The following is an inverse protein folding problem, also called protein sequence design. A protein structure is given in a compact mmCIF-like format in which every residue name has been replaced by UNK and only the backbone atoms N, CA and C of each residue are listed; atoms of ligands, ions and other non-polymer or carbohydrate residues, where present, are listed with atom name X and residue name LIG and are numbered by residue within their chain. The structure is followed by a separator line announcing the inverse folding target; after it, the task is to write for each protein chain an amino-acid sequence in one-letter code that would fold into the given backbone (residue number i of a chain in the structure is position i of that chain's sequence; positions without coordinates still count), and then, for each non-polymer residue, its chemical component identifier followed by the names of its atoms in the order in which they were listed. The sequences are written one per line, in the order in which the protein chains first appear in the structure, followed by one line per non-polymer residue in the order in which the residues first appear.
data_IF_093010260077
#
_entry.id   IF_093010260077
#
_cell.length_a   1.000
_cell.length_b   1.000
_cell.length_c   1.000
_cell.angle_alpha   90.00
_cell.angle_beta   90.00
_cell.angle_gamma   90.00
#
_symmetry.space_group_name_H-M   'P 1'
#
loop_
_entity.id
_entity.type
_entity.pdbx_description
1 polymer ?
#
# COMPACT_ATOMS: atom_id res chain seq x y z
N UNK A 1 -26.85 33.46 1.09
CA UNK A 1 -25.20 32.25 1.40
C UNK A 1 -25.66 31.58 2.23
N UNK A 2 -25.76 30.35 2.39
CA UNK A 2 -25.64 29.68 3.53
C UNK A 2 -24.36 28.38 3.38
N UNK A 3 -23.85 28.64 4.10
CA UNK A 3 -22.89 27.75 4.18
C UNK A 3 -23.18 26.46 3.57
N UNK A 4 -22.70 25.59 2.92
CA UNK A 4 -22.31 24.30 2.64
C UNK A 4 -22.40 23.55 3.55
N UNK A 5 -22.84 22.55 4.11
CA UNK A 5 -22.54 21.48 5.47
C UNK A 5 -21.30 21.35 4.96
N UNK A 6 -20.18 21.34 5.94
CA UNK A 6 -19.15 20.69 5.62
C UNK A 6 -19.60 19.40 6.50
N UNK A 7 -19.82 17.81 5.46
CA UNK A 7 -20.00 16.81 6.20
C UNK A 7 -19.15 16.70 7.50
N UNK A 8 -19.35 16.32 8.38
CA UNK A 8 -18.15 15.74 9.25
C UNK A 8 -17.76 14.81 9.07
N UNK A 9 -18.05 13.56 8.06
CA UNK A 9 -17.22 12.97 7.37
C UNK A 9 -15.77 12.88 6.85
N UNK A 10 -15.92 14.21 5.78
CA UNK A 10 -15.17 14.75 5.28
C UNK A 10 -13.72 15.05 6.18
N UNK A 11 -13.84 15.48 6.99
CA UNK A 11 -12.55 15.90 8.67
C UNK A 11 -12.20 14.86 9.08
N UNK A 12 -12.98 13.79 9.64
CA UNK A 12 -12.80 12.29 9.82
C UNK A 12 -11.86 11.68 8.84
N UNK A 13 -12.31 11.82 7.38
CA UNK A 13 -11.45 10.82 6.26
C UNK A 13 -10.41 11.31 6.04
N UNK A 14 -9.86 12.78 6.33
CA UNK A 14 -8.69 13.68 6.13
C UNK A 14 -7.87 13.23 7.21
N UNK A 15 -8.60 13.29 8.59
CA UNK A 15 -7.80 12.81 9.88
C UNK A 15 -7.25 11.05 9.78
N UNK A 16 -8.15 10.19 9.26
CA UNK A 16 -7.60 8.94 9.16
C UNK A 16 -6.62 8.91 8.12
N UNK A 17 -6.99 9.56 7.12
CA UNK A 17 -5.86 9.20 5.74
C UNK A 17 -4.46 9.83 6.38
N UNK A 18 -4.52 10.81 7.10
CA UNK A 18 -3.22 11.96 7.67
C UNK A 18 -2.97 10.63 8.91
N UNK A 19 -3.32 9.59 9.41
CA UNK A 19 -3.03 8.95 10.54
C UNK A 19 -2.24 7.78 9.56
N UNK A 20 -2.63 7.41 8.13
CA UNK A 20 -2.16 6.39 7.41
C UNK A 20 -1.19 6.29 7.28
N UNK A 21 -0.75 8.20 6.68
CA UNK A 21 0.45 8.19 6.03
C UNK A 21 1.36 8.61 6.58
N UNK A 22 1.26 9.32 7.72
CA UNK A 22 2.23 9.40 8.74
C UNK A 22 2.79 8.54 9.78
N UNK A 23 2.16 7.33 9.40
CA UNK A 23 2.11 6.37 10.59
C UNK A 23 3.63 6.04 10.74
N UNK A 24 3.88 5.03 11.89
CA UNK A 24 6.14 4.91 11.59
C UNK A 24 5.79 3.16 11.14
N UNK A 25 4.15 2.79 11.61
CA UNK A 25 4.13 1.34 11.23
C UNK A 25 4.32 1.16 9.27
N UNK A 26 4.84 0.15 8.35
CA UNK A 26 4.56 0.15 7.47
C UNK A 26 2.89 -0.11 6.99
N UNK A 27 2.15 -0.06 6.35
CA UNK A 27 0.80 -0.26 5.81
C UNK A 27 1.03 -0.49 4.35
N UNK A 28 0.50 -1.29 4.24
CA UNK A 28 -0.02 -1.53 2.25
C UNK A 28 -1.71 -1.86 2.86
N UNK A 29 -2.12 -1.32 1.85
CA UNK A 29 -3.91 -1.34 1.52
C UNK A 29 -3.99 -2.26 0.16
N UNK A 30 -4.95 -3.60 -0.08
CA UNK A 30 -5.01 -4.55 -0.94
C UNK A 30 -6.07 -4.17 -1.02
N UNK A 31 -6.54 -4.45 -2.52
CA UNK A 31 -8.03 -4.87 -2.83
C UNK A 31 -8.17 -6.45 -2.02
N UNK A 32 -9.19 -6.54 -1.86
CA UNK A 32 -9.88 -7.98 -0.70
C UNK A 32 -9.84 -8.96 -2.14
N UNK A 33 -10.38 -9.24 -2.96
CA UNK A 33 -10.17 -10.18 -4.06
C UNK A 33 -9.28 -10.70 -4.60
N UNK A 34 -8.59 -9.55 -5.38
CA UNK A 34 -7.21 -9.98 -5.91
C UNK A 34 -6.13 -10.38 -5.00
N UNK A 35 -5.54 -9.55 -4.14
CA UNK A 35 -4.84 -9.14 -2.88
C UNK A 35 -3.62 -7.76 -3.44
N UNK A 36 -4.25 -6.91 -4.64
CA UNK A 36 -3.58 -6.43 -5.76
C UNK A 36 -3.01 -5.56 -4.79
N UNK A 37 -2.19 -4.80 -4.05
CA UNK A 37 -1.80 -3.47 -3.55
C UNK A 37 -2.41 -2.23 -4.38
N UNK A 38 -3.13 -0.96 -3.43
CA UNK A 38 -3.76 -0.09 -4.00
C UNK A 38 -3.05 1.14 -3.22
N UNK A 39 -2.39 0.94 -2.00
CA UNK A 39 -2.11 2.27 -1.11
C UNK A 39 -0.76 1.46 -0.56
N UNK A 40 0.18 2.46 0.01
CA UNK A 40 1.48 2.43 0.55
C UNK A 40 1.33 3.48 1.70
N UNK A 41 2.01 3.74 2.43
CA UNK A 41 2.41 4.87 3.16
C UNK A 41 4.12 4.87 3.19
N UNK A 42 4.49 6.05 3.36
CA UNK A 42 6.12 5.93 3.03
C UNK A 42 6.81 5.16 3.99
N UNK A 43 6.30 4.87 5.26
CA UNK A 43 7.28 3.62 6.44
C UNK A 43 7.25 2.35 5.42
N UNK A 44 5.78 2.55 4.20
CA UNK A 44 6.15 1.05 3.23
C UNK A 44 7.56 0.99 2.45
N UNK A 45 7.09 2.47 1.93
CA UNK A 45 7.94 2.28 0.90
C UNK A 45 9.83 2.45 1.35
N UNK A 46 10.05 2.83 2.63
CA UNK A 46 11.38 2.81 3.25
C UNK A 46 11.91 1.59 3.60
N UNK A 47 10.82 0.96 4.11
CA UNK A 47 11.09 -0.27 5.08
C UNK A 47 11.55 -1.53 3.37
N UNK A 48 10.86 -1.10 2.17
CA UNK A 48 10.94 -1.77 0.99
C UNK A 48 12.11 -1.40 0.06
N UNK A 49 12.63 -0.08 0.63
CA UNK A 49 13.63 0.26 -0.29
C UNK A 49 12.85 0.45 -1.91
N UNK A 50 11.89 0.71 -2.24
CA UNK A 50 11.30 0.89 -3.39
C UNK A 50 9.74 2.12 -3.51
N UNK A 51 9.91 2.61 -4.63
CA UNK A 51 9.11 3.53 -4.82
C UNK A 51 7.93 3.18 -4.60
N UNK A 52 6.86 4.52 -4.36
CA UNK A 52 5.31 3.84 -4.49
C UNK A 52 4.80 2.94 -5.49
N UNK A 53 5.19 4.02 -6.50
CA UNK A 53 4.26 3.45 -7.68
C UNK A 53 4.70 1.78 -8.45
N UNK A 54 6.61 1.45 -7.81
CA UNK A 54 6.43 0.19 -7.43
C UNK A 54 5.96 -0.79 -6.65
N UNK A 55 5.06 -0.38 -5.76
CA UNK A 55 5.18 -0.89 -4.67
C UNK A 55 3.52 -1.26 -4.65
N UNK A 56 2.55 -0.28 -5.31
CA UNK A 56 1.38 -0.55 -5.92
C UNK A 56 1.23 -0.99 -7.11
N UNK A 57 0.77 -2.28 -7.44
CA UNK A 57 0.27 -2.81 -8.99
C UNK A 57 1.16 -4.38 -9.14
N UNK A 58 2.70 -4.39 -8.13
CA UNK A 58 3.91 -5.31 -8.59
C UNK A 58 3.37 -6.51 -7.45
N UNK A 59 2.94 -6.11 -6.16
CA UNK A 59 2.74 -6.99 -5.06
C UNK A 59 1.61 -7.88 -4.80
N UNK A 60 1.47 -8.84 -5.91
CA UNK A 60 0.04 -9.86 -4.79
C UNK A 60 0.15 -10.20 -3.76
N UNK A 61 -0.50 -9.73 -2.76
CA UNK A 61 -0.68 -10.72 -1.31
C UNK A 61 -1.42 -11.66 -1.30
N UNK A 62 -1.43 -12.93 -0.79
CA UNK A 62 -1.56 -14.23 -1.16
C UNK A 62 -1.93 -14.49 0.56
N UNK A 63 -3.03 -14.58 0.70
CA UNK A 63 -3.71 -15.37 1.92
C UNK A 63 -2.69 -16.51 2.71
N UNK A 64 -2.64 -16.08 3.87
CA UNK A 64 -1.87 -17.70 4.55
C UNK A 64 -2.58 -18.27 4.61
N UNK A 65 -1.64 -19.44 4.04
CA UNK A 65 -3.02 -20.93 4.57
C UNK A 65 -3.50 -21.13 5.65
N UNK A 66 -2.98 -20.41 6.71
CA UNK A 66 -3.81 -21.14 7.59
C UNK A 66 -4.79 -19.93 8.47
N UNK A 67 -5.08 -18.58 6.90
CA UNK A 67 -6.68 -17.92 7.43
C UNK A 67 -6.44 -16.92 7.94
N UNK A 68 -5.04 -16.46 8.67
CA UNK A 68 -5.17 -15.32 9.62
C UNK A 68 -3.57 -14.13 8.95
N UNK A 69 -4.23 -13.03 8.02
CA UNK A 69 -3.03 -12.65 7.63
C UNK A 69 -3.11 -12.81 6.03
N UNK A 70 -1.59 -12.04 5.48
CA UNK A 70 -1.42 -12.16 3.76
C UNK A 70 0.39 -12.21 3.89
N UNK A 71 0.61 -13.32 3.05
CA UNK A 71 2.04 -13.81 2.89
C UNK A 71 2.59 -13.35 1.53
N UNK A 72 3.90 -12.18 2.07
CA UNK A 72 4.52 -11.62 0.69
C UNK A 72 5.09 -12.32 -0.35
N UNK A 73 4.61 -12.39 -1.43
CA UNK A 73 5.30 -12.91 -2.51
C UNK A 73 5.53 -11.43 -3.18
N UNK A 74 6.95 -11.23 -3.51
CA UNK A 74 7.44 -10.34 -4.80
C UNK A 74 7.54 -11.05 -6.11
N UNK A 75 6.69 -10.55 -6.78
CA UNK A 75 6.74 -11.15 -8.40
C UNK A 75 8.15 -10.80 -8.36
N UNK A 76 9.15 -11.54 -8.67
CA UNK A 76 10.05 -11.50 -9.00
C UNK A 76 10.40 -10.99 -10.97
N UNK A 77 10.48 -10.01 -10.68
CA UNK A 77 11.19 -9.16 -11.82
C UNK A 77 12.59 -9.07 -11.82
N UNK A 78 13.51 -9.82 -11.96
CA UNK A 78 14.63 -9.71 -12.10
C UNK A 78 15.16 -8.59 -12.71
N UNK A 79 15.80 -7.21 -12.50
CA UNK A 79 16.10 -6.32 -13.33
C UNK A 79 16.78 -6.83 -14.81
N UNK A 80 16.56 -6.68 -16.00
CA UNK A 80 17.24 -7.85 -16.59
C UNK A 80 18.92 -7.23 -16.45
N UNK A 81 19.20 -8.46 -16.36
CA UNK A 81 20.47 -8.93 -16.28
C UNK A 81 21.37 -8.17 -17.10
N UNK A 82 22.15 -7.59 -17.51
CA UNK A 82 23.04 -6.90 -18.12
C UNK A 82 23.87 -8.51 -18.25
N UNK A 83 23.58 -9.39 -19.48
CA UNK A 83 24.93 -10.23 -19.83
C UNK A 83 26.59 -9.56 -19.91
N UNK A 84 27.21 -9.89 -19.18
CA UNK A 84 28.77 -9.37 -19.42
C UNK A 84 29.21 -10.18 -20.91
N UNK A 85 29.78 -9.56 -21.55
CA UNK A 85 29.99 -9.43 -23.05
C UNK A 85 31.33 -10.82 -22.89
#
# INVERSE_FOLDING_TARGET
MSPEPTSPDRDADTFLARLAIEAPSPILVAEADTGTVVAVNEAATDLFGRDRSSLIEVTRLKPRPEGRGYSRQFLHNPPPMALPD
#
